data_IF_667037498511
#
_entry.id   IF_667037498511
#
_cell.length_a   1.000
_cell.length_b   1.000
_cell.length_c   1.000
_cell.angle_alpha   90.00
_cell.angle_beta   90.00
_cell.angle_gamma   90.00
#
_symmetry.space_group_name_H-M   'P 1'
#
loop_
_entity.id
_entity.type
_entity.pdbx_description
1 polymer ?
#
# COMPACT_ATOMS: atom_id res chain seq x y z
N UNK A 1 -7.81 21.90 36.33
CA UNK A 1 -7.68 21.18 36.12
C UNK A 1 -6.88 19.61 37.32
N UNK A 2 -7.46 18.91 37.55
CA UNK A 2 -6.96 17.91 38.38
C UNK A 2 -6.10 16.93 37.60
N UNK A 3 -5.68 15.61 37.90
CA UNK A 3 -5.13 14.70 37.29
C UNK A 3 -6.13 13.94 36.92
N UNK A 4 -6.84 13.84 37.70
CA UNK A 4 -7.91 12.84 37.59
C UNK A 4 -8.86 13.23 36.16
N UNK A 5 -9.31 14.69 35.92
CA UNK A 5 -9.94 15.14 35.19
C UNK A 5 -9.11 15.57 33.97
N UNK A 6 -7.85 15.20 33.73
CA UNK A 6 -6.98 15.05 32.54
C UNK A 6 -6.95 13.85 31.85
N UNK A 7 -7.00 12.80 33.22
CA UNK A 7 -6.57 11.12 32.63
C UNK A 7 -8.38 10.94 31.75
N UNK A 8 -9.71 11.56 32.13
CA UNK A 8 -11.11 11.55 31.32
C UNK A 8 -10.74 11.90 30.60
N UNK A 9 -10.35 12.95 30.35
CA UNK A 9 -10.31 14.04 29.19
C UNK A 9 -9.42 13.68 27.90
N UNK A 10 -8.16 13.02 28.32
CA UNK A 10 -7.81 12.30 27.51
C UNK A 10 -8.46 11.06 27.04
N UNK A 11 -8.92 9.95 28.13
CA UNK A 11 -9.47 8.80 27.17
C UNK A 11 -10.72 8.58 26.31
N UNK A 12 -11.29 9.72 26.94
CA UNK A 12 -12.95 10.38 26.12
C UNK A 12 -11.66 11.27 24.48
N UNK A 13 -10.87 11.68 24.76
CA UNK A 13 -10.49 12.09 23.25
C UNK A 13 -9.82 10.91 22.51
N UNK A 14 -9.15 9.86 23.14
CA UNK A 14 -8.86 8.33 22.63
C UNK A 14 -9.77 7.96 22.10
N UNK A 15 -11.38 7.87 22.41
CA UNK A 15 -12.33 6.93 22.29
C UNK A 15 -13.23 8.16 21.08
N UNK A 16 -13.04 9.09 20.67
CA UNK A 16 -13.04 9.95 19.70
C UNK A 16 -12.49 9.70 18.42
N UNK A 17 -11.15 9.86 19.12
CA UNK A 17 -10.00 9.32 17.73
C UNK A 17 -10.43 8.12 16.96
N UNK A 18 -11.05 6.78 17.97
CA UNK A 18 -11.26 6.29 17.58
C UNK A 18 -12.53 5.81 17.07
N UNK A 19 -13.48 6.53 17.34
CA UNK A 19 -14.62 6.53 16.65
C UNK A 19 -14.04 7.02 14.71
N UNK A 20 -13.75 8.24 15.12
CA UNK A 20 -13.62 8.77 13.84
C UNK A 20 -12.66 7.74 13.05
N UNK A 21 -11.68 7.75 13.16
CA UNK A 21 -10.70 6.19 12.27
C UNK A 21 -11.84 5.09 11.82
N UNK A 22 -12.66 4.39 13.09
CA UNK A 22 -13.41 3.54 11.80
C UNK A 22 -14.74 4.64 11.09
N UNK A 23 -14.63 6.10 11.20
CA UNK A 23 -15.87 6.53 10.22
C UNK A 23 -14.44 6.62 8.72
N UNK A 24 -13.71 6.93 9.03
CA UNK A 24 -12.92 7.17 7.95
C UNK A 24 -12.29 5.98 7.00
N UNK A 25 -12.12 4.97 7.81
CA UNK A 25 -12.20 3.25 7.56
C UNK A 25 -13.40 3.16 6.41
N UNK A 26 -14.53 3.45 6.88
CA UNK A 26 -15.98 3.05 6.26
C UNK A 26 -16.16 4.06 5.02
N UNK A 27 -15.66 5.26 5.17
CA UNK A 27 -15.85 6.28 4.01
C UNK A 27 -15.02 5.83 2.92
N UNK A 28 -13.70 5.58 3.80
CA UNK A 28 -12.78 4.51 2.28
C UNK A 28 -13.08 3.43 1.75
N UNK A 29 -13.77 2.44 2.62
CA UNK A 29 -14.61 1.50 1.95
C UNK A 29 -15.60 2.12 0.97
N UNK A 30 -16.40 2.60 1.02
CA UNK A 30 -17.75 3.24 -0.09
C UNK A 30 -16.98 4.23 -1.14
N UNK A 31 -15.83 4.74 -1.13
CA UNK A 31 -15.38 5.36 -1.75
C UNK A 31 -14.75 4.35 -2.65
N UNK A 32 -14.06 3.61 -2.10
CA UNK A 32 -13.49 2.64 -2.92
C UNK A 32 -14.78 2.06 -4.06
N UNK A 33 -15.72 1.62 -3.19
CA UNK A 33 -17.27 0.95 -4.00
C UNK A 33 -17.63 1.82 -5.64
N UNK A 34 -17.57 3.12 -4.70
CA UNK A 34 -17.78 4.54 -5.65
C UNK A 34 -17.08 4.38 -6.74
N UNK A 35 -15.85 4.50 -6.35
CA UNK A 35 -14.37 4.47 -7.65
C UNK A 35 -14.74 3.33 -8.50
N UNK A 36 -15.29 2.02 -8.56
CA UNK A 36 -15.49 0.71 -8.71
C UNK A 36 -16.91 0.88 -9.87
N UNK A 37 -17.46 1.44 -9.24
CA UNK A 37 -19.06 1.75 -10.38
C UNK A 37 -19.16 3.10 -10.88
N UNK A 38 -18.01 4.16 -10.96
CA UNK A 38 -18.59 5.22 -11.57
C UNK A 38 -17.11 5.90 -11.97
N UNK A 39 -16.20 5.06 -11.65
CA UNK A 39 -14.58 5.79 -12.14
C UNK A 39 -14.07 5.52 -13.50
N UNK A 40 -13.50 6.18 -14.08
CA UNK A 40 -12.64 6.23 -14.92
C UNK A 40 -11.40 5.51 -14.74
N UNK A 41 -11.31 3.72 -15.67
CA UNK A 41 -9.91 3.41 -15.47
C UNK A 41 -8.70 4.18 -16.50
N UNK A 42 -7.58 4.30 -16.19
CA UNK A 42 -6.67 4.90 -16.77
C UNK A 42 -5.59 3.30 -17.40
N UNK A 43 -4.70 3.22 -18.31
CA UNK A 43 -3.63 2.68 -18.89
C UNK A 43 -3.16 1.49 -17.85
N UNK A 44 -2.74 1.98 -16.59
CA UNK A 44 -2.28 1.44 -15.75
C UNK A 44 -3.43 1.24 -14.26
N UNK A 45 -4.39 0.62 -14.83
CA UNK A 45 -5.48 0.07 -14.03
C UNK A 45 -6.17 0.94 -12.73
N UNK A 46 -5.48 2.07 -12.89
CA UNK A 46 -6.14 2.95 -11.59
C UNK A 46 -7.41 3.79 -12.14
N UNK A 47 -8.01 3.42 -11.08
CA UNK A 47 -9.65 4.39 -11.41
C UNK A 47 -9.66 5.51 -10.78
N UNK A 48 -10.26 6.94 -11.30
CA UNK A 48 -10.35 8.60 -11.10
C UNK A 48 -11.71 8.75 -11.07
N UNK A 49 -12.16 9.53 -9.96
CA UNK A 49 -13.21 10.15 -9.96
C UNK A 49 -12.86 11.65 -9.31
N UNK A 50 -13.79 12.37 -9.85
CA UNK A 50 -13.66 13.65 -9.58
C UNK A 50 -15.21 14.27 -8.95
N UNK A 51 -15.30 15.38 -8.31
CA UNK A 51 -16.19 15.82 -7.45
C UNK A 51 -15.60 17.64 -7.43
N UNK A 52 -17.39 18.21 -7.17
CA UNK A 52 -16.92 19.74 -7.00
C UNK A 52 -17.46 19.77 -5.60
N UNK A 53 -17.09 20.79 -4.64
CA UNK A 53 -17.73 20.93 -3.80
C UNK A 53 -16.92 22.47 -2.87
N UNK A 54 -18.37 23.21 -3.98
CA UNK A 54 -18.07 24.79 -3.60
C UNK A 54 -16.61 25.36 -4.12
N UNK A 55 -15.51 26.00 -3.98
CA UNK A 55 -14.85 26.19 -4.64
C UNK A 55 -13.29 25.68 -4.82
N UNK A 56 -13.97 24.14 -4.40
CA UNK A 56 -12.79 23.21 -4.51
C UNK A 56 -13.36 22.30 -5.39
N UNK A 57 -12.09 21.49 -6.29
CA UNK A 57 -12.19 20.07 -7.03
C UNK A 57 -11.59 19.37 -6.39
N UNK A 58 -12.34 18.38 -5.53
CA UNK A 58 -12.18 16.77 -5.16
C UNK A 58 -11.80 15.35 -6.16
N UNK A 59 -10.92 15.30 -5.83
CA UNK A 59 -10.08 14.21 -6.79
C UNK A 59 -9.81 12.98 -5.84
N UNK A 60 -10.47 11.68 -6.29
CA UNK A 60 -10.20 10.22 -5.46
C UNK A 60 -9.57 9.54 -6.72
N UNK A 61 -8.69 8.66 -6.36
CA UNK A 61 -7.88 7.65 -7.35
C UNK A 61 -7.81 6.57 -6.00
N UNK A 62 -8.54 5.32 -7.02
CA UNK A 62 -7.94 3.77 -6.65
C UNK A 62 -6.85 3.41 -7.13
N UNK A 63 -5.60 3.46 -6.85
CA UNK A 63 -3.95 3.33 -7.49
C UNK A 63 -4.23 1.87 -7.08
N UNK A 64 -4.22 0.87 -8.51
CA UNK A 64 -3.27 -0.63 -8.14
C UNK A 64 -2.27 -0.41 -8.20
N UNK A 65 -1.75 -0.97 -6.96
CA UNK A 65 -0.44 -1.14 -6.32
C UNK A 65 -0.24 -3.27 -6.90
N UNK A 66 0.82 -2.74 -7.57
CA UNK A 66 1.34 -4.58 -7.71
C UNK A 66 2.67 -4.59 -6.43
N UNK A 67 2.50 -5.71 -5.78
CA UNK A 67 3.61 -6.09 -4.85
C UNK A 67 3.67 -7.43 -4.57
N UNK A 68 5.03 -7.99 -5.54
CA UNK A 68 5.75 -8.92 -5.39
C UNK A 68 5.94 -9.52 -3.88
N UNK A 69 5.59 -10.23 -3.44
CA UNK A 69 6.35 -11.15 -1.88
C UNK A 69 7.24 -12.65 -2.53
N UNK A 70 8.54 -12.34 -2.06
CA UNK A 70 9.55 -13.23 -2.62
C UNK A 70 9.82 -14.44 -1.49
N UNK A 71 8.74 -14.29 -0.31
CA UNK A 71 8.63 -15.83 0.70
C UNK A 71 7.42 -15.91 0.94
N UNK A 72 7.16 -17.09 -0.08
CA UNK A 72 5.94 -17.37 0.09
C UNK A 72 6.37 -19.59 0.65
N UNK A 73 5.54 -20.44 0.98
CA UNK A 73 6.00 -21.22 2.04
C UNK A 73 6.34 -22.41 0.78
N UNK A 74 6.46 -22.11 -0.37
CA UNK A 74 6.86 -22.75 -1.81
C UNK A 74 8.22 -22.14 -2.29
N UNK A 75 8.90 -20.85 -1.70
CA UNK A 75 10.45 -20.42 -1.84
C UNK A 75 11.11 -21.18 -0.45
N UNK A 76 10.17 -21.12 0.43
CA UNK A 76 10.97 -21.74 1.51
C UNK A 76 11.30 -23.64 1.67
N UNK A 77 10.27 -24.04 0.45
CA UNK A 77 10.35 -25.52 0.01
C UNK A 77 11.68 -25.52 -0.62
N UNK A 78 11.59 -24.49 -1.44
CA UNK A 78 12.80 -24.85 -2.84
C UNK A 78 14.04 -24.88 -1.93
N UNK A 79 13.79 -23.61 -0.80
CA UNK A 79 15.32 -23.39 -0.48
C UNK A 79 15.99 -24.77 0.06
N UNK A 80 15.15 -25.07 1.05
CA UNK A 80 15.27 -26.16 2.11
C UNK A 80 15.92 -27.61 1.28
N UNK A 81 15.09 -27.45 -0.10
CA UNK A 81 15.21 -29.09 -0.63
C UNK A 81 16.40 -29.18 -1.51
N UNK A 82 17.16 -27.89 -1.58
CA UNK A 82 18.76 -27.54 -2.22
C UNK A 82 19.94 -28.05 -1.85
N UNK A 83 19.59 -28.02 -0.16
CA UNK A 83 20.39 -28.67 1.00
C UNK A 83 21.90 -27.77 1.11
N UNK A 84 21.13 -26.82 0.04
CA UNK A 84 22.63 -25.52 -0.13
C UNK A 84 22.56 -24.58 1.45
N UNK A 85 23.68 -25.07 2.84
CA UNK A 85 23.36 -24.46 3.82
C UNK A 85 24.50 -22.39 3.47
N UNK A 86 24.76 -22.58 2.33
CA UNK A 86 25.57 -21.30 2.59
C UNK A 86 24.13 -20.40 1.42
N UNK A 87 23.34 -20.73 0.67
CA UNK A 87 22.55 -19.83 0.08
C UNK A 87 21.13 -20.12 1.24
N UNK A 88 21.02 -20.93 1.92
CA UNK A 88 19.81 -20.55 3.28
C UNK A 88 20.60 -19.83 4.02
N UNK A 89 21.97 -19.69 4.58
CA UNK A 89 22.53 -18.38 5.88
C UNK A 89 22.39 -17.73 5.15
N UNK A 90 22.40 -16.89 3.76
CA UNK A 90 23.05 -15.72 3.13
C UNK A 90 21.83 -15.72 2.53
N UNK A 91 20.46 -16.26 3.06
CA UNK A 91 18.88 -15.46 2.61
C UNK A 91 18.28 -15.23 4.04
N UNK A 92 18.64 -16.26 5.10
CA UNK A 92 18.13 -15.58 6.60
C UNK A 92 18.59 -15.43 7.36
N UNK A 93 19.48 -14.29 7.28
CA UNK A 93 19.86 -12.99 8.40
C UNK A 93 18.66 -12.58 9.10
N UNK A 94 18.61 -12.85 10.34
CA UNK A 94 18.12 -11.95 11.23
C UNK A 94 18.59 -10.43 11.20
N UNK A 95 17.74 -9.42 10.66
CA UNK A 95 17.13 -8.25 10.31
C UNK A 95 17.40 -7.34 9.06
N UNK A 96 16.20 -6.87 8.80
CA UNK A 96 15.78 -6.09 7.73
C UNK A 96 15.01 -6.59 6.79
N UNK A 97 14.25 -5.74 5.97
CA UNK A 97 13.24 -6.05 5.27
C UNK A 97 14.38 -6.46 3.58
N UNK A 98 14.43 -7.42 2.75
CA UNK A 98 15.20 -7.25 1.75
C UNK A 98 14.85 -6.24 0.76
N UNK A 99 15.74 -5.18 0.50
CA UNK A 99 15.66 -3.67 -0.41
C UNK A 99 15.64 -4.83 -1.77
N UNK A 100 14.70 -4.43 -3.03
CA UNK A 100 14.86 -4.69 -3.95
C UNK A 100 16.36 -4.23 -5.10
N UNK A 101 17.36 -3.53 -4.60
CA UNK A 101 18.61 -3.74 -4.87
C UNK A 101 19.60 -4.73 -4.32
N UNK A 102 19.64 -5.16 -3.32
CA UNK A 102 20.02 -6.62 -3.19
C UNK A 102 19.87 -7.75 -3.74
N UNK A 103 18.40 -7.70 -4.29
CA UNK A 103 18.07 -9.09 -5.12
C UNK A 103 18.36 -8.98 -6.63
N UNK A 104 18.23 -7.79 -7.09
CA UNK A 104 18.78 -7.05 -8.34
C UNK A 104 20.41 -7.70 -8.55
N UNK A 105 21.02 -7.70 -7.87
CA UNK A 105 22.82 -7.88 -7.45
C UNK A 105 22.98 -9.34 -7.89
N UNK A 106 22.09 -9.85 -6.71
CA UNK A 106 22.28 -11.40 -6.93
C UNK A 106 22.00 -11.86 -8.13
N UNK A 107 20.94 -11.65 -8.91
CA UNK A 107 20.24 -11.99 -10.09
C UNK A 107 21.10 -11.73 -11.40
N UNK A 108 22.38 -10.24 -10.82
CA UNK A 108 23.00 -9.91 -11.93
C UNK A 108 24.90 -11.01 -11.92
N UNK A 109 24.94 -11.42 -10.72
CA UNK A 109 25.97 -12.37 -10.03
C UNK A 109 25.62 -13.98 -10.26
N UNK A 110 24.63 -13.92 -11.16
CA UNK A 110 24.35 -15.49 -11.62
C UNK A 110 23.75 -16.83 -10.53
N UNK A 111 23.71 -15.88 -9.37
CA UNK A 111 23.13 -16.98 -8.34
C UNK A 111 21.75 -17.60 -8.37
N UNK A 112 20.96 -16.57 -8.93
CA UNK A 112 19.57 -17.23 -8.83
C UNK A 112 19.55 -17.27 -10.43
N UNK A 113 19.11 -18.88 -10.98
CA UNK A 113 18.69 -18.63 -12.68
C UNK A 113 17.41 -17.40 -12.71
N UNK A 114 17.10 -16.92 -13.84
CA UNK A 114 16.52 -16.04 -13.91
C UNK A 114 14.79 -16.76 -14.24
N UNK A 115 14.92 -17.90 -14.70
CA UNK A 115 13.62 -18.21 -14.84
C UNK A 115 13.10 -18.98 -13.99
N UNK A 116 13.36 -19.12 -12.89
CA UNK A 116 13.33 -19.29 -11.38
C UNK A 116 12.55 -18.29 -10.35
N UNK A 117 13.34 -16.98 -10.78
CA UNK A 117 12.87 -16.10 -10.23
C UNK A 117 11.08 -15.80 -10.54
N UNK A 118 10.58 -15.94 -11.99
CA UNK A 118 9.80 -15.63 -12.39
C UNK A 118 8.22 -16.58 -11.86
N UNK A 119 9.02 -18.02 -11.62
CA UNK A 119 8.46 -19.13 -11.08
C UNK A 119 8.01 -18.72 -9.46
N UNK A 120 8.91 -18.04 -8.82
CA UNK A 120 8.62 -17.74 -7.43
C UNK A 120 8.11 -16.34 -6.67
N UNK A 121 7.39 -15.80 -7.85
CA UNK A 121 7.07 -14.48 -7.42
C UNK A 121 5.59 -14.58 -7.30
N UNK A 122 4.91 -14.90 -6.15
CA UNK A 122 3.59 -14.15 -6.09
C UNK A 122 2.83 -12.90 -6.12
N UNK A 123 1.98 -12.29 -7.07
CA UNK A 123 1.85 -11.31 -7.53
C UNK A 123 0.73 -10.78 -6.62
N UNK A 124 0.61 -9.99 -5.60
CA UNK A 124 -0.61 -10.01 -4.92
C UNK A 124 -0.77 -7.89 -5.78
N UNK A 125 -2.10 -7.91 -6.49
CA UNK A 125 -2.39 -7.01 -6.40
C UNK A 125 -3.64 -5.96 -5.00
N UNK A 126 -2.77 -4.82 -4.60
CA UNK A 126 -3.48 -4.46 -3.22
C UNK A 126 -3.74 -2.99 -4.09
N UNK A 127 -4.82 -2.18 -3.48
CA UNK A 127 -4.96 -0.68 -3.77
C UNK A 127 -5.08 -0.13 -2.79
N UNK A 128 -4.75 1.22 -3.02
CA UNK A 128 -4.54 2.39 -2.08
C UNK A 128 -5.31 3.56 -2.77
N UNK A 129 -6.25 4.11 -2.01
CA UNK A 129 -6.88 5.26 -2.17
C UNK A 129 -6.56 6.44 -2.16
N UNK A 130 -6.11 7.59 -2.77
CA UNK A 130 -5.68 8.78 -2.69
C UNK A 130 -6.55 9.73 -2.81
N UNK A 131 -6.76 10.76 -1.81
CA UNK A 131 -8.08 11.96 -1.99
C UNK A 131 -7.16 13.07 -2.15
N UNK A 132 -7.57 13.85 -3.11
CA UNK A 132 -6.71 15.69 -3.09
C UNK A 132 -7.97 16.31 -3.01
N UNK A 133 -7.36 17.77 -2.95
CA UNK A 133 -8.60 19.11 -2.53
C UNK A 133 -7.72 20.26 -3.10
N UNK A 134 -8.46 20.59 -4.41
CA UNK A 134 -7.47 22.00 -5.12
C UNK A 134 -8.70 22.96 -5.02
N UNK A 135 -7.89 23.67 -4.56
CA UNK A 135 -9.19 25.50 -4.62
C UNK A 135 -9.32 25.92 -6.21
N UNK A 136 -10.22 26.08 -6.80
CA UNK A 136 -10.76 26.30 -8.21
C UNK A 136 -9.80 27.58 -8.30
N UNK A 137 -8.83 27.69 -9.38
CA UNK A 137 -8.46 29.29 -9.71
C UNK A 137 -9.56 30.44 -10.15
N UNK A 138 -9.70 31.19 -9.52
CA UNK A 138 -10.28 32.60 -10.26
C UNK A 138 -9.62 32.66 -11.45
N UNK A 139 -10.77 32.56 -12.46
CA UNK A 139 -10.57 33.24 -13.30
C UNK A 139 -10.79 34.60 -13.43
N UNK A 140 -9.28 35.42 -13.14
CA UNK A 140 -8.86 36.45 -13.69
C UNK A 140 -9.27 36.72 -14.70
N UNK A 141 -10.70 37.33 -15.55
CA UNK A 141 -10.89 37.63 -16.46
C UNK A 141 -9.83 38.98 -17.07
N UNK A 142 -9.17 38.84 -18.32
CA UNK A 142 -8.17 39.63 -19.04
C UNK A 142 -8.98 40.54 -19.92
#
# INVERSE_FOLDING_TARGET
MTATELMQEYLSAKDTMTLLKKRVDSLRLRLFEKLDEEGKEDDKGHRWMKGELDDYVLEAKKEKRVSVKLLDDDVLDYLESRNDKELYDSCTMQKTVPDESGIEEAVLDEKIPKQALDSLVTTRESFALKVTRTQKEAEEDG
#
